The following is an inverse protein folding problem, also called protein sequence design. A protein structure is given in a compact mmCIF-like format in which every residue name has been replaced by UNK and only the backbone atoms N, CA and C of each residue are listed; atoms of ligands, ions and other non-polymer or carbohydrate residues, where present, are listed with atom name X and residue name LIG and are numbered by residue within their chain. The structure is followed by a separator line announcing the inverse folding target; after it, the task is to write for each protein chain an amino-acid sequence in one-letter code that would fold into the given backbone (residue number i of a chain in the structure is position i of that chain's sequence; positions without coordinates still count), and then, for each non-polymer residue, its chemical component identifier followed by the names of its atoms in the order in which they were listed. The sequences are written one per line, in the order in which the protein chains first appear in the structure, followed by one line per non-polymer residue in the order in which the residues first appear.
data_IF_070531460700
#
_entry.id   IF_070531460700
#
_cell.length_a   1.000
_cell.length_b   1.000
_cell.length_c   1.000
_cell.angle_alpha   90.00
_cell.angle_beta   90.00
_cell.angle_gamma   90.00
#
_symmetry.space_group_name_H-M   'P 1'
#
loop_
_entity.id
_entity.type
_entity.pdbx_description
1 polymer ?
#
# COMPACT_ATOMS: atom_id res chain seq x y z
N UNK A 1 -6.43 -9.58 -21.65
CA UNK A 1 -7.99 -9.55 -20.58
C UNK A 1 -7.98 -10.99 -20.57
N UNK A 2 -8.37 -11.77 -19.61
CA UNK A 2 -9.16 -13.08 -19.60
C UNK A 2 -9.93 -13.22 -20.01
N UNK A 3 -10.41 -14.17 -21.38
CA UNK A 3 -11.20 -14.16 -22.21
C UNK A 3 -13.04 -14.69 -21.34
N UNK A 4 -12.70 -15.59 -20.33
CA UNK A 4 -13.70 -15.56 -19.39
C UNK A 4 -14.54 -13.83 -19.07
N UNK A 5 -13.81 -13.26 -18.46
CA UNK A 5 -14.27 -11.96 -18.13
C UNK A 5 -14.41 -10.85 -19.29
N UNK A 6 -13.85 -11.12 -20.83
CA UNK A 6 -14.29 -10.79 -21.39
C UNK A 6 -15.88 -11.01 -22.10
N UNK A 7 -16.27 -12.35 -21.85
CA UNK A 7 -17.50 -12.55 -22.76
C UNK A 7 -18.32 -12.58 -21.54
N UNK A 8 -18.17 -12.44 -19.75
CA UNK A 8 -18.95 -11.79 -18.84
C UNK A 8 -19.40 -10.53 -19.21
N UNK A 9 -18.41 -9.26 -19.71
CA UNK A 9 -18.39 -8.30 -19.90
C UNK A 9 -19.36 -7.88 -21.26
N UNK A 10 -19.42 -8.56 -22.15
CA UNK A 10 -19.86 -8.57 -23.51
C UNK A 10 -21.75 -9.07 -23.27
N UNK A 11 -21.94 -9.55 -22.28
CA UNK A 11 -23.51 -10.39 -21.97
C UNK A 11 -23.70 -8.76 -21.33
N UNK A 12 -23.20 -8.02 -20.85
CA UNK A 12 -23.88 -6.85 -20.12
C UNK A 12 -23.75 -5.31 -20.92
N UNK A 13 -24.03 -5.16 -22.16
CA UNK A 13 -24.04 -4.55 -23.35
C UNK A 13 -24.33 -2.76 -22.63
N UNK A 14 -25.28 -2.71 -21.69
CA UNK A 14 -26.01 -1.19 -20.92
C UNK A 14 -24.91 -0.54 -20.54
N UNK A 15 -23.58 -1.46 -19.49
CA UNK A 15 -22.52 -0.43 -19.74
C UNK A 15 -21.33 -0.34 -20.64
N UNK A 16 -20.93 0.57 -20.38
CA UNK A 16 -20.09 1.67 -21.05
C UNK A 16 -18.54 0.87 -20.05
N UNK A 17 -17.90 -0.10 -20.52
CA UNK A 17 -17.02 -0.93 -20.08
C UNK A 17 -15.65 -0.05 -20.31
N UNK A 18 -15.47 0.80 -21.39
CA UNK A 18 -14.52 1.64 -21.78
C UNK A 18 -14.51 2.50 -21.06
N UNK A 19 -15.13 3.38 -19.74
CA UNK A 19 -15.40 4.38 -19.39
C UNK A 19 -15.17 3.82 -17.61
N UNK A 20 -15.86 2.40 -16.95
CA UNK A 20 -15.63 1.63 -15.77
C UNK A 20 -13.76 1.56 -16.10
N UNK A 21 -13.34 1.27 -17.12
CA UNK A 21 -11.65 0.62 -17.09
C UNK A 21 -11.38 1.98 -16.92
N UNK A 22 -11.23 3.09 -17.75
CA UNK A 22 -11.04 4.64 -17.41
C UNK A 22 -10.83 4.78 -16.00
N UNK A 23 -12.09 5.25 -15.49
CA UNK A 23 -11.89 5.18 -14.11
C UNK A 23 -11.23 4.47 -13.11
N UNK A 24 -11.37 2.87 -13.06
CA UNK A 24 -10.73 2.09 -12.53
C UNK A 24 -8.94 2.42 -12.42
N UNK A 25 -8.28 3.05 -13.71
CA UNK A 25 -7.00 3.48 -14.61
C UNK A 25 -6.65 5.07 -13.70
N UNK A 26 -7.59 5.59 -13.77
CA UNK A 26 -7.41 7.23 -12.84
C UNK A 26 -7.32 6.71 -11.44
N UNK A 27 -8.33 6.61 -11.03
CA UNK A 27 -8.16 6.50 -9.75
C UNK A 27 -6.67 5.67 -9.07
N UNK A 28 -6.32 4.46 -9.56
CA UNK A 28 -5.37 3.45 -9.78
C UNK A 28 -3.93 4.92 -9.61
N UNK A 29 -3.62 5.52 -10.60
CA UNK A 29 -2.92 6.26 -10.91
C UNK A 29 -2.69 7.60 -9.67
N UNK A 30 -3.97 8.02 -9.40
CA UNK A 30 -4.47 9.24 -8.53
C UNK A 30 -3.67 8.37 -6.68
N UNK A 31 -3.64 7.30 -6.55
CA UNK A 31 -3.40 6.15 -5.23
C UNK A 31 -1.89 6.17 -5.96
N UNK A 32 -1.09 6.01 -6.64
CA UNK A 32 0.04 5.93 -6.70
C UNK A 32 0.68 7.27 -6.65
N UNK A 33 0.20 8.31 -7.33
CA UNK A 33 1.11 9.55 -7.15
C UNK A 33 0.73 10.09 -5.38
N UNK A 34 -0.35 9.88 -4.84
CA UNK A 34 -0.65 9.83 -3.54
C UNK A 34 0.75 9.14 -2.59
N UNK A 35 0.58 8.13 -2.61
CA UNK A 35 1.89 7.18 -2.30
C UNK A 35 3.18 7.94 -2.51
N UNK A 36 3.68 7.96 -3.41
CA UNK A 36 4.77 8.60 -4.46
C UNK A 36 4.83 9.99 -3.83
N UNK A 37 4.16 11.06 -3.34
CA UNK A 37 3.81 12.12 -2.88
C UNK A 37 4.35 11.74 -1.56
N UNK A 38 3.54 11.23 -0.37
CA UNK A 38 3.73 11.10 0.35
C UNK A 38 5.15 10.26 0.78
N UNK A 39 5.58 9.24 0.26
CA UNK A 39 6.58 8.57 -0.01
C UNK A 39 7.85 9.84 -0.13
N UNK A 40 7.81 10.71 -0.84
CA UNK A 40 9.00 11.37 -1.32
C UNK A 40 9.77 12.10 -0.10
N UNK A 41 9.42 12.40 0.58
CA UNK A 41 10.17 13.01 1.68
C UNK A 41 10.47 11.97 2.95
N UNK A 42 10.15 10.99 2.71
CA UNK A 42 10.81 9.84 3.57
C UNK A 42 12.15 9.26 2.97
N UNK A 43 12.72 9.16 3.71
CA UNK A 43 14.17 8.80 3.19
C UNK A 43 14.36 7.25 4.40
N UNK A 44 13.31 6.75 4.52
CA UNK A 44 13.29 5.24 5.02
C UNK A 44 14.15 4.66 4.71
N UNK A 45 15.40 4.06 5.17
CA UNK A 45 16.50 2.88 4.62
C UNK A 45 16.21 2.42 5.63
N UNK A 46 16.33 0.56 4.85
CA UNK A 46 16.80 -0.61 5.77
C UNK A 46 17.23 -0.38 7.08
N UNK A 47 18.58 0.91 7.08
CA UNK A 47 18.78 1.05 8.72
C UNK A 47 18.39 1.95 9.46
N UNK A 48 17.23 2.25 8.81
CA UNK A 48 16.41 3.26 9.83
C UNK A 48 15.19 2.91 10.57
N UNK A 49 14.57 1.53 9.74
CA UNK A 49 13.88 0.44 10.67
C UNK A 49 14.73 -0.37 11.21
N UNK A 50 15.73 -0.49 11.08
CA UNK A 50 16.79 -1.76 12.35
C UNK A 50 16.53 -1.14 12.93
N UNK A 51 17.37 0.34 13.40
CA UNK A 51 17.84 1.44 14.25
C UNK A 51 16.37 1.39 14.96
N UNK A 52 14.73 1.95 14.43
CA UNK A 52 13.80 2.04 15.02
C UNK A 52 13.23 0.37 16.07
N UNK A 53 13.64 -0.67 15.33
CA UNK A 53 13.50 -1.73 15.65
C UNK A 53 14.50 -1.97 16.92
N UNK A 54 15.48 -2.07 16.92
CA UNK A 54 16.98 -2.67 18.53
C UNK A 54 16.35 -1.37 19.37
N UNK A 55 15.52 0.73 19.12
CA UNK A 55 15.24 0.99 19.93
C UNK A 55 14.11 0.34 20.67
N UNK A 56 12.99 0.05 20.01
CA UNK A 56 11.85 -0.41 20.30
C UNK A 56 12.42 -1.36 21.23
N UNK A 57 12.82 -2.72 20.90
CA UNK A 57 13.85 -3.96 21.60
C UNK A 57 14.27 -3.51 22.95
N UNK A 58 15.04 -2.70 23.19
CA UNK A 58 16.09 -2.44 23.83
C UNK A 58 15.38 -1.67 25.43
N UNK A 59 14.57 -0.53 24.39
CA UNK A 59 12.83 0.24 26.23
C UNK A 59 12.68 -0.97 26.19
N UNK A 60 11.41 -2.41 25.39
CA UNK A 60 11.03 -3.35 25.76
C UNK A 60 11.69 -4.13 26.90
N UNK A 61 12.55 -4.53 26.71
CA UNK A 61 13.58 -4.86 27.70
C UNK A 61 14.06 -4.43 28.94
N UNK A 62 14.42 -3.16 29.08
CA UNK A 62 14.46 -2.25 30.34
C UNK A 62 13.62 -1.79 30.80
N UNK A 63 11.99 -1.99 30.84
CA UNK A 63 10.61 -2.24 31.65
C UNK A 63 10.35 -3.24 32.14
N UNK A 64 10.73 -4.25 31.33
CA UNK A 64 10.49 -5.84 31.88
C UNK A 64 11.86 -6.10 33.16
N UNK A 65 12.58 -5.80 32.86
CA UNK A 65 13.93 -5.84 33.77
C UNK A 65 13.90 -4.65 34.87
N UNK A 66 12.82 -3.99 35.37
CA UNK A 66 12.68 -2.72 35.63
C UNK A 66 11.54 -3.44 36.51
N UNK A 67 10.33 -4.26 35.52
CA UNK A 67 9.43 -4.67 36.76
C UNK A 67 9.65 -6.09 37.16
N UNK A 68 10.44 -6.31 36.60
CA UNK A 68 11.14 -7.90 37.55
C UNK A 68 11.96 -7.56 38.82
N UNK A 69 12.45 -6.68 39.32
CA UNK A 69 13.16 -6.10 40.17
C UNK A 69 12.63 -5.42 41.51
#
# INVERSE_FOLDING_TARGET
MDDDLKERMEKHPEINWSEVTRQAIQEKIEALEMMDELTSESELTERDVQEIADTINERGRKRVEEESA
#
